data_IF_341225825942
#
_entry.id   IF_341225825942
#
_cell.length_a   1.000
_cell.length_b   1.000
_cell.length_c   1.000
_cell.angle_alpha   90.00
_cell.angle_beta   90.00
_cell.angle_gamma   90.00
#
_symmetry.space_group_name_H-M   'P 1'
#
loop_
_entity.id
_entity.type
_entity.pdbx_description
1 polymer ?
#
# COMPACT_ATOMS: atom_id res chain seq x y z
N UNK A 1 -6.44 -20.62 6.50
CA UNK A 1 -6.53 -19.02 5.72
C UNK A 1 -5.65 -19.80 4.34
N UNK A 2 -6.55 -19.35 3.68
CA UNK A 2 -5.74 -19.29 1.74
C UNK A 2 -5.84 -18.05 0.80
N UNK A 3 -4.10 -18.57 0.73
CA UNK A 3 -3.33 -17.81 0.13
C UNK A 3 -3.70 -18.34 -1.41
N UNK A 4 -3.41 -16.83 -2.25
CA UNK A 4 -3.26 -16.40 -3.54
C UNK A 4 -2.09 -15.46 -4.15
N UNK A 5 -0.93 -16.40 -4.08
CA UNK A 5 0.44 -15.65 -4.63
C UNK A 5 0.25 -14.69 -6.13
N UNK A 6 1.72 -13.84 -6.06
CA UNK A 6 2.67 -13.98 -7.54
C UNK A 6 1.74 -13.42 -8.29
N UNK A 7 0.95 -12.33 -8.48
CA UNK A 7 -0.46 -12.34 -9.11
C UNK A 7 0.42 -10.99 -10.06
N UNK A 8 0.62 -10.65 -11.35
CA UNK A 8 1.11 -10.16 -11.68
C UNK A 8 -0.06 -9.23 -13.23
N UNK A 9 0.43 -8.30 -13.88
CA UNK A 9 -0.53 -7.39 -14.39
C UNK A 9 -1.64 -8.47 -15.44
N UNK A 10 -0.71 -9.43 -16.03
CA UNK A 10 -1.77 -10.76 -16.61
C UNK A 10 -2.99 -11.28 -16.06
N UNK A 11 -3.09 -10.80 -14.53
CA UNK A 11 -4.33 -11.86 -13.99
C UNK A 11 -5.82 -11.03 -14.63
N UNK A 12 -6.24 -12.73 -14.91
CA UNK A 12 -7.59 -12.73 -15.87
C UNK A 12 -9.04 -12.39 -14.97
N UNK A 13 -8.90 -11.93 -13.66
CA UNK A 13 -9.66 -11.77 -12.84
C UNK A 13 -10.45 -13.10 -11.95
N UNK A 14 -11.33 -13.03 -12.08
CA UNK A 14 -12.38 -14.33 -11.08
C UNK A 14 -12.66 -13.45 -9.40
N UNK A 15 -13.70 -14.41 -9.00
CA UNK A 15 -14.25 -14.04 -7.78
C UNK A 15 -13.60 -15.51 -6.61
N UNK A 16 -12.81 -14.61 -5.82
CA UNK A 16 -12.23 -15.81 -4.67
C UNK A 16 -12.57 -15.55 -3.27
N UNK A 17 -13.51 -15.96 -2.85
CA UNK A 17 -14.23 -15.54 -1.89
C UNK A 17 -13.63 -16.48 -0.36
N UNK A 18 -12.66 -17.23 -0.47
CA UNK A 18 -11.98 -17.95 0.79
C UNK A 18 -10.64 -17.70 0.11
N UNK A 19 -10.06 -16.67 -0.43
CA UNK A 19 -8.59 -16.20 -0.37
C UNK A 19 -8.63 -15.15 0.63
N UNK A 20 -7.99 -15.02 1.71
CA UNK A 20 -7.54 -14.05 2.69
C UNK A 20 -6.39 -13.49 2.45
N UNK A 21 -5.08 -14.29 1.76
CA UNK A 21 -3.90 -13.32 1.52
C UNK A 21 -3.69 -13.55 0.01
N UNK A 22 -3.18 -12.27 -0.60
CA UNK A 22 -2.45 -11.72 -1.75
C UNK A 22 -1.48 -11.31 -1.70
N UNK A 23 -0.47 -12.02 -2.42
CA UNK A 23 0.32 -11.47 -2.61
C UNK A 23 0.77 -10.69 -4.50
N UNK A 24 1.16 -9.85 -5.13
CA UNK A 24 1.06 -8.82 -5.70
C UNK A 24 2.56 -9.04 -6.21
N UNK A 25 3.38 -9.34 -7.34
CA UNK A 25 4.84 -9.56 -8.15
C UNK A 25 4.47 -8.27 -9.51
N UNK A 26 4.91 -7.17 -8.85
CA UNK A 26 5.40 -5.98 -10.07
C UNK A 26 6.24 -6.41 -10.87
N UNK A 27 6.29 -7.18 -11.59
CA UNK A 27 6.76 -7.03 -13.25
C UNK A 27 6.72 -5.75 -14.00
N UNK A 28 5.23 -5.28 -14.14
CA UNK A 28 5.30 -4.06 -14.46
C UNK A 28 4.31 -3.25 -14.07
N UNK A 29 4.24 -1.50 -13.84
CA UNK A 29 3.89 -0.68 -12.74
C UNK A 29 2.27 -1.16 -12.80
N UNK A 30 1.93 -1.28 -11.37
CA UNK A 30 0.35 -1.40 -11.51
C UNK A 30 -0.46 -0.56 -11.39
N UNK A 31 -1.04 0.03 -12.31
CA UNK A 31 -2.20 1.12 -12.47
C UNK A 31 -3.59 0.98 -11.23
N UNK A 32 -3.98 1.97 -11.42
CA UNK A 32 -5.33 1.73 -10.48
C UNK A 32 -6.38 0.76 -10.66
N UNK A 33 -6.62 0.93 -11.48
CA UNK A 33 -7.55 -0.22 -11.98
C UNK A 33 -7.25 -1.04 -11.99
N UNK A 34 -5.75 -1.75 -11.79
CA UNK A 34 -5.56 -3.10 -11.54
C UNK A 34 -5.78 -3.43 -9.92
N UNK A 35 -5.45 -2.20 -8.90
CA UNK A 35 -6.08 -2.74 -7.61
C UNK A 35 -7.54 -2.39 -7.64
N UNK A 36 -8.19 -1.93 -8.38
CA UNK A 36 -9.36 -2.38 -7.94
C UNK A 36 -10.01 -3.74 -8.93
N UNK A 37 -9.88 -4.42 -9.98
CA UNK A 37 -9.43 -5.70 -10.60
C UNK A 37 -9.40 -6.61 -8.81
N UNK A 38 -8.28 -6.51 -8.29
CA UNK A 38 -7.90 -7.32 -7.19
C UNK A 38 -8.63 -7.36 -5.94
N UNK A 39 -9.13 -5.90 -5.51
CA UNK A 39 -10.90 -5.74 -4.78
C UNK A 39 -11.58 -6.45 -5.10
N UNK A 40 -11.76 -6.72 -6.44
CA UNK A 40 -13.45 -6.70 -6.81
C UNK A 40 -13.05 -8.76 -7.00
N UNK A 41 -12.05 -9.28 -7.21
CA UNK A 41 -11.75 -10.67 -7.22
C UNK A 41 -11.45 -11.52 -5.65
N UNK A 42 -11.22 -10.61 -4.57
CA UNK A 42 -10.69 -10.67 -3.37
C UNK A 42 -11.56 -9.94 -2.39
N UNK A 43 -13.01 -10.32 -2.44
CA UNK A 43 -13.53 -8.80 -2.06
C UNK A 43 -13.18 -9.71 0.24
N UNK A 44 -13.33 -10.79 0.41
CA UNK A 44 -13.36 -10.68 1.86
C UNK A 44 -10.97 -10.83 2.04
N UNK A 45 -10.80 -9.97 1.26
CA UNK A 45 -9.34 -10.09 1.23
C UNK A 45 -8.51 -9.77 2.64
N UNK A 46 -8.03 -10.34 3.46
CA UNK A 46 -7.36 -9.75 5.05
C UNK A 46 -6.08 -9.21 4.86
N UNK A 47 -5.03 -9.72 3.76
CA UNK A 47 -3.48 -9.48 3.64
C UNK A 47 -3.48 -9.01 2.41
N UNK A 48 -2.53 -7.91 2.15
CA UNK A 48 -2.43 -7.88 0.77
C UNK A 48 -0.39 -7.63 0.84
N UNK A 49 0.19 -8.36 0.11
CA UNK A 49 1.41 -8.06 0.13
C UNK A 49 1.82 -7.57 -1.18
N UNK A 50 2.91 -6.22 -1.50
CA UNK A 50 3.02 -6.14 -2.72
C UNK A 50 4.95 -6.51 -2.50
N UNK A 51 5.51 -6.89 -3.13
CA UNK A 51 6.77 -7.23 -3.32
C UNK A 51 7.45 -7.13 -4.62
N UNK A 52 8.55 -6.06 -4.83
CA UNK A 52 8.64 -6.01 -5.74
C UNK A 52 10.86 -6.36 -5.62
N UNK A 53 11.13 -7.56 -6.42
CA UNK A 53 12.73 -7.69 -6.16
C UNK A 53 14.03 -7.10 -6.88
N UNK A 54 13.04 -6.38 -8.22
CA UNK A 54 13.42 -5.74 -9.73
C UNK A 54 13.77 -4.22 -9.45
N UNK A 55 14.82 -3.53 -8.91
CA UNK A 55 14.70 -2.01 -9.11
C UNK A 55 14.15 -1.64 -10.54
N UNK A 56 13.14 -0.65 -9.97
CA UNK A 56 12.40 -0.67 -11.70
C UNK A 56 13.12 0.83 -12.39
N UNK A 57 14.25 0.44 -12.82
CA UNK A 57 15.26 1.41 -13.42
C UNK A 57 14.39 2.60 -14.38
N UNK A 58 13.29 1.92 -14.68
CA UNK A 58 12.21 3.11 -15.64
C UNK A 58 10.69 3.04 -15.59
N UNK A 59 10.34 3.44 -14.59
CA UNK A 59 8.82 3.47 -14.28
C UNK A 59 8.98 4.58 -15.69
N UNK A 60 8.93 4.34 -16.76
CA UNK A 60 8.55 5.72 -17.74
C UNK A 60 7.10 6.01 -17.41
N UNK A 61 6.85 6.75 -16.33
CA UNK A 61 5.48 7.06 -16.55
C UNK A 61 5.51 8.00 -17.84
N UNK A 62 4.02 7.19 -18.50
CA UNK A 62 3.37 8.35 -19.50
C UNK A 62 2.48 9.11 -18.20
N UNK A 63 2.61 10.23 -18.57
CA UNK A 63 2.06 11.43 -17.61
C UNK A 63 0.57 10.71 -17.54
N UNK A 64 0.35 10.67 -16.18
CA UNK A 64 -0.77 10.13 -15.74
C UNK A 64 -1.97 11.42 -16.44
N UNK A 65 -2.50 11.11 -17.54
CA UNK A 65 -3.20 11.79 -18.10
C UNK A 65 -4.45 12.21 -17.18
N UNK A 66 -4.10 13.92 -17.20
CA UNK A 66 -4.75 14.66 -16.06
C UNK A 66 -6.76 14.37 -16.17
N UNK A 67 -6.68 13.14 -16.89
CA UNK A 67 -8.08 12.74 -16.69
C UNK A 67 -8.42 11.80 -14.95
N UNK A 68 -7.61 11.69 -14.71
CA UNK A 68 -7.66 10.54 -13.40
C UNK A 68 -8.63 11.21 -11.81
N UNK A 69 -9.10 12.38 -12.53
CA UNK A 69 -9.87 12.95 -11.68
C UNK A 69 -11.49 12.43 -11.42
N UNK A 70 -11.78 11.13 -12.05
CA UNK A 70 -12.85 10.07 -11.78
C UNK A 70 -12.49 9.32 -11.08
N UNK A 71 -11.59 8.50 -10.89
CA UNK A 71 -11.01 7.34 -10.41
C UNK A 71 -12.11 7.08 -8.93
N UNK A 72 -12.60 6.22 -8.68
CA UNK A 72 -13.54 6.12 -7.39
C UNK A 72 -11.93 5.46 -6.46
N UNK A 73 -12.23 5.97 -5.42
CA UNK A 73 -11.21 5.24 -4.47
C UNK A 73 -11.82 3.72 -4.30
N UNK A 74 -10.61 3.04 -4.05
CA UNK A 74 -10.72 1.47 -3.79
C UNK A 74 -10.80 1.48 -2.43
N UNK A 75 -11.70 0.85 -1.95
CA UNK A 75 -12.26 0.36 -0.50
C UNK A 75 -11.81 -1.20 -0.04
N UNK A 76 -10.95 -0.76 1.01
CA UNK A 76 -10.25 -2.51 1.13
C UNK A 76 -10.93 -2.75 2.64
N UNK A 77 -12.40 -3.16 2.33
CA UNK A 77 -13.30 -3.22 3.59
C UNK A 77 -12.50 -4.32 4.71
N UNK A 78 -12.10 -5.70 4.32
CA UNK A 78 -11.75 -6.57 5.36
C UNK A 78 -9.87 -6.20 5.63
N UNK A 79 -9.37 -5.55 4.61
CA UNK A 79 -7.86 -5.93 5.04
C UNK A 79 -7.27 -5.44 6.12
N UNK A 80 -6.47 -6.12 7.17
CA UNK A 80 -5.78 -6.10 8.57
C UNK A 80 -4.15 -6.01 8.02
N UNK A 81 -3.71 -5.87 7.19
CA UNK A 81 -1.97 -6.58 7.00
C UNK A 81 -2.40 -5.91 5.53
N UNK A 82 -1.11 -4.92 5.70
CA UNK A 82 -0.80 -4.46 4.28
C UNK A 82 0.82 -4.37 4.53
N UNK A 83 1.30 -4.88 3.41
CA UNK A 83 2.78 -5.21 3.43
C UNK A 83 3.38 -4.74 1.87
N UNK A 84 4.25 -3.70 1.78
CA UNK A 84 4.98 -2.83 1.01
C UNK A 84 5.97 -2.56 0.79
N UNK A 85 7.48 -4.09 0.42
CA UNK A 85 8.47 -4.06 0.52
C UNK A 85 9.36 -4.07 -0.76
N UNK A 86 9.90 -3.56 -0.59
CA UNK A 86 10.87 -3.03 -2.03
C UNK A 86 10.59 -2.77 -3.48
N UNK A 87 9.64 -2.12 -3.50
CA UNK A 87 8.79 -1.44 -4.27
C UNK A 87 8.89 -0.40 -4.66
N UNK A 88 8.18 0.33 -5.39
CA UNK A 88 8.34 2.02 -5.77
C UNK A 88 7.59 2.70 -4.94
N UNK A 89 7.88 3.81 -4.80
CA UNK A 89 7.17 4.83 -3.77
C UNK A 89 5.89 5.30 -4.38
N UNK A 90 5.23 5.31 -5.45
CA UNK A 90 4.10 5.61 -5.42
C UNK A 90 2.96 4.25 -5.70
N UNK A 91 3.26 3.10 -4.93
CA UNK A 91 2.07 2.22 -3.97
C UNK A 91 2.28 2.84 -2.86
N UNK A 92 3.09 3.36 -2.19
CA UNK A 92 3.15 3.84 -0.61
C UNK A 92 2.15 5.17 -0.83
N UNK A 93 1.78 5.75 -1.94
CA UNK A 93 1.36 7.10 -2.14
C UNK A 93 -0.21 6.13 -2.48
N UNK A 94 -0.39 5.66 -3.31
CA UNK A 94 -1.91 5.00 -3.79
C UNK A 94 -2.68 4.48 -2.65
N UNK A 95 -1.72 3.66 -1.45
CA UNK A 95 -2.51 3.34 -0.36
C UNK A 95 -2.80 4.27 0.11
N UNK A 96 -1.61 5.11 0.95
CA UNK A 96 -1.93 6.35 2.07
C UNK A 96 -2.80 7.69 1.65
N UNK A 97 -2.81 7.77 -0.16
CA UNK A 97 -3.48 8.67 -0.66
C UNK A 97 -5.90 8.45 -0.25
N UNK A 98 -5.89 9.57 0.69
CA UNK A 98 -7.38 9.29 1.10
C UNK A 98 -8.56 9.48 -0.27
N UNK A 99 -8.37 9.89 -1.20
CA UNK A 99 -8.39 10.07 -2.54
C UNK A 99 -8.48 8.77 -3.37
N UNK A 100 -7.67 7.76 -3.22
CA UNK A 100 -7.29 7.02 -4.50
C UNK A 100 -7.41 5.63 -2.79
N UNK A 101 -7.40 5.99 -1.93
CA UNK A 101 -8.13 4.42 -1.06
C UNK A 101 -8.60 4.64 0.32
N UNK A 102 -9.82 3.47 0.20
CA UNK A 102 -10.45 3.76 2.06
C UNK A 102 -9.61 2.51 2.74
N UNK A 103 -8.40 2.55 3.40
CA UNK A 103 -8.29 1.80 4.07
C UNK A 103 -9.49 1.66 5.59
N UNK A 104 -9.27 0.20 5.80
CA UNK A 104 -9.84 -0.21 7.05
C UNK A 104 -9.38 0.93 8.69
N UNK A 105 -9.94 0.83 9.47
CA UNK A 105 -9.15 0.97 10.68
C UNK A 105 -8.40 -0.39 11.50
N UNK A 106 -7.61 -0.74 12.53
CA UNK A 106 -6.83 -1.36 13.18
C UNK A 106 -5.56 -1.81 11.63
N UNK A 107 -5.01 -1.37 10.61
CA UNK A 107 -4.54 -2.16 10.14
C UNK A 107 -3.15 -1.87 10.51
N UNK A 108 -1.88 -3.14 10.16
CA UNK A 108 -0.87 -3.26 10.05
C UNK A 108 -0.17 -3.06 9.01
N UNK A 109 0.78 -1.92 8.69
CA UNK A 109 1.14 -1.56 7.86
C UNK A 109 2.61 -1.73 7.81
N UNK A 110 3.34 -2.60 7.06
CA UNK A 110 4.79 -2.99 7.00
C UNK A 110 5.10 -1.76 5.39
N UNK A 111 6.57 -1.36 5.57
CA UNK A 111 6.80 -0.22 4.71
C UNK A 111 8.15 0.05 5.25
N UNK A 112 8.98 0.61 3.53
CA UNK A 112 10.41 1.34 4.15
C UNK A 112 10.25 2.85 4.25
N UNK A 113 10.84 2.76 5.30
CA UNK A 113 11.35 4.29 6.03
C UNK A 113 11.24 5.15 5.14
N UNK A 114 11.99 5.22 4.00
CA UNK A 114 12.47 6.30 2.90
C UNK A 114 11.27 6.77 2.11
N UNK A 115 10.38 5.49 1.68
CA UNK A 115 9.19 5.54 0.55
C UNK A 115 8.18 6.27 1.28
N UNK A 116 8.15 5.80 2.49
CA UNK A 116 6.97 6.12 3.59
C UNK A 116 7.19 7.93 3.73
N UNK A 117 8.46 8.58 4.19
CA UNK A 117 8.70 9.67 3.86
C UNK A 117 8.48 10.63 2.90
N UNK A 118 8.95 9.74 1.65
CA UNK A 118 8.49 10.20 0.39
C UNK A 118 7.18 10.36 0.28
N UNK A 119 6.52 9.40 0.24
CA UNK A 119 5.00 9.46 -0.21
C UNK A 119 4.08 10.47 1.03
N UNK A 120 4.88 10.44 2.31
CA UNK A 120 3.99 11.71 3.20
C UNK A 120 4.48 13.26 2.90
N UNK A 121 5.45 13.14 2.01
CA UNK A 121 6.24 14.28 2.17
C UNK A 121 6.80 14.88 3.68
N UNK A 122 7.92 13.71 4.49
CA UNK A 122 7.95 14.38 4.99
C UNK A 122 7.22 14.64 6.79
N UNK A 123 5.83 13.80 6.17
CA UNK A 123 5.14 13.79 7.06
C UNK A 123 4.43 14.97 7.42
N UNK A 124 4.23 15.72 6.34
CA UNK A 124 3.41 17.23 6.45
C UNK A 124 2.42 16.89 5.17
N UNK A 125 2.02 15.84 4.51
CA UNK A 125 1.21 15.87 3.23
C UNK A 125 -0.44 15.36 3.91
N UNK A 126 -1.23 16.41 4.06
CA UNK A 126 -2.89 16.25 4.72
C UNK A 126 -3.32 15.39 3.94
N UNK A 127 -3.53 15.34 2.61
CA UNK A 127 -4.32 14.33 2.04
C UNK A 127 -3.98 12.85 2.05
N UNK A 128 -2.94 12.21 2.96
CA UNK A 128 -2.92 10.96 3.38
C UNK A 128 -2.45 11.00 4.86
N UNK A 129 -3.13 11.81 5.95
CA UNK A 129 -2.79 11.94 7.11
C UNK A 129 -4.58 11.18 7.60
N UNK A 130 -5.52 10.97 6.76
CA UNK A 130 -6.94 10.10 6.91
C UNK A 130 -6.28 8.71 7.44
N UNK A 131 -5.85 8.03 6.17
CA UNK A 131 -5.62 6.70 6.30
C UNK A 131 -4.55 6.30 6.66
N UNK A 132 -3.33 7.60 7.23
CA UNK A 132 -2.30 6.94 8.50
C UNK A 132 -2.96 6.85 9.79
N UNK A 133 -3.87 7.91 10.20
CA UNK A 133 -4.28 8.21 11.23
C UNK A 133 -4.93 6.42 11.87
N UNK A 134 -5.35 5.37 10.42
CA UNK A 134 -6.11 4.22 10.74
C UNK A 134 -5.08 3.09 11.16
N UNK A 135 -3.92 3.35 11.04
CA UNK A 135 -2.73 2.58 11.29
C UNK A 135 -2.63 2.15 12.62
N UNK A 136 -2.92 1.20 13.32
CA UNK A 136 -2.43 0.25 14.61
C UNK A 136 -1.09 -0.26 14.67
N UNK A 137 -0.41 -0.27 13.83
CA UNK A 137 1.04 -1.04 13.69
C UNK A 137 1.55 -0.58 12.68
N UNK A 138 2.77 -0.14 12.90
CA UNK A 138 3.46 0.49 11.92
C UNK A 138 4.70 -0.36 11.72
N UNK A 139 4.88 -1.39 11.10
CA UNK A 139 6.61 -1.81 10.80
C UNK A 139 7.40 -0.70 9.80
N UNK A 140 8.21 -0.62 10.35
CA UNK A 140 9.39 0.43 9.40
C UNK A 140 10.45 -0.80 8.73
N UNK A 141 10.91 -0.50 7.46
CA UNK A 141 12.14 -1.18 7.14
C UNK A 141 13.09 -0.47 6.91
N UNK A 142 14.53 -0.49 6.90
CA UNK A 142 15.38 0.18 6.83
C UNK A 142 15.80 1.41 7.97
N UNK A 143 16.51 2.19 7.30
CA UNK A 143 17.19 2.83 8.43
C UNK A 143 16.30 4.43 8.85
N UNK A 144 15.72 4.34 10.30
CA UNK A 144 14.44 5.56 10.33
C UNK A 144 14.75 6.32 11.52
N UNK A 145 14.47 7.12 11.92
CA UNK A 145 14.52 8.01 12.61
C UNK A 145 13.55 8.59 13.13
N UNK A 146 12.96 7.89 14.64
CA UNK A 146 11.93 8.18 15.55
C UNK A 146 12.05 9.76 15.87
N UNK A 147 10.96 10.47 14.78
CA UNK A 147 10.69 11.89 14.79
C UNK A 147 9.15 12.13 15.63
N UNK A 148 9.08 13.07 16.62
CA UNK A 148 7.54 13.56 16.74
C UNK A 148 6.83 13.65 15.70
N UNK A 149 7.24 13.90 14.46
CA UNK A 149 6.17 14.13 13.39
C UNK A 149 5.49 12.95 13.07
N UNK A 150 6.40 11.45 12.60
CA UNK A 150 6.19 10.71 12.47
C UNK A 150 4.90 9.89 13.79
N UNK A 151 5.07 10.39 14.79
CA UNK A 151 3.98 10.17 16.02
C UNK A 151 2.75 10.68 15.74
N UNK A 152 2.87 12.13 15.41
CA UNK A 152 1.46 12.91 15.07
C UNK A 152 1.12 12.39 14.02
N UNK A 153 1.56 11.68 13.23
CA UNK A 153 0.97 11.37 11.97
C UNK A 153 0.01 9.88 11.89
N UNK A 154 0.91 9.18 12.80
CA UNK A 154 0.21 7.95 13.09
C UNK A 154 0.12 7.91 14.36
N UNK A 155 -1.15 8.82 15.09
CA UNK A 155 -1.71 8.61 16.60
C UNK A 155 -1.57 7.41 16.96
N UNK A 156 -2.64 6.63 16.57
CA UNK A 156 -3.16 5.51 17.17
C UNK A 156 -1.79 4.16 16.69
N UNK A 157 -0.73 4.13 16.07
CA UNK A 157 0.26 3.17 15.72
C UNK A 157 1.33 2.89 17.32
N UNK A 158 1.20 1.83 17.30
CA UNK A 158 2.72 1.28 17.53
C UNK A 158 3.66 0.93 16.43
N UNK A 159 4.46 1.73 16.73
CA UNK A 159 5.80 2.05 15.80
C UNK A 159 6.81 0.94 16.12
N UNK A 160 7.30 0.15 15.30
CA UNK A 160 8.58 -1.25 15.70
C UNK A 160 9.13 -0.90 14.45
N UNK A 161 10.42 -0.97 14.47
CA UNK A 161 11.60 -0.46 13.70
C UNK A 161 12.21 -1.89 13.72
N UNK A 162 12.36 -2.36 12.12
CA UNK A 162 13.10 -3.55 12.17
C UNK A 162 14.78 -3.43 11.49
N UNK A 163 15.48 -3.68 12.40
CA UNK A 163 17.07 -3.69 11.64
C UNK A 163 16.98 -5.04 10.79
N UNK A 164 17.28 -4.67 10.13
CA UNK A 164 17.67 -5.15 9.20
C UNK A 164 19.13 -5.54 9.22
N UNK A 165 19.72 -6.50 9.58
CA UNK A 165 21.10 -6.84 9.65
C UNK A 165 21.72 -7.29 7.86
#
# INVERSE_FOLDING_TARGET
MEYYGDISNNFPGGLFNYVRMVSLLDEHPFEHEFFLGIVQSFPFMEKLCLINHSSQQCKKFYESNNDNRNLFAIKYSFLSELVIVDVHDDYVEQFLLDTKTYLPYNIIFRVNYKSLQRATHCFTRDATRINCAKINKLKLDGESKSSNCLKQYFPCANIRHSLIY
#
